data_IF_511963712567
#
_entry.id   IF_511963712567
#
_cell.length_a   1.000
_cell.length_b   1.000
_cell.length_c   1.000
_cell.angle_alpha   90.00
_cell.angle_beta   90.00
_cell.angle_gamma   90.00
#
_symmetry.space_group_name_H-M   'P 1'
#
loop_
_entity.id
_entity.type
_entity.pdbx_description
1 polymer ?
#
# COMPACT_ATOMS: atom_id res chain seq x y z
N UNK A 1 18.22 3.83 20.78
CA UNK A 1 16.84 4.08 20.90
C UNK A 1 15.91 2.66 20.53
N UNK A 2 15.14 2.07 20.89
CA UNK A 2 14.53 0.76 20.23
C UNK A 2 13.86 1.24 19.30
N UNK A 3 13.19 2.44 19.09
CA UNK A 3 12.18 3.11 18.14
C UNK A 3 13.07 3.50 16.73
N UNK A 4 14.49 3.88 16.87
CA UNK A 4 15.30 4.16 15.95
C UNK A 4 15.31 2.57 14.87
N UNK A 5 15.69 1.59 15.72
CA UNK A 5 16.20 0.34 15.21
C UNK A 5 14.57 -0.14 14.59
N UNK A 6 13.35 0.01 14.90
CA UNK A 6 12.23 0.01 14.83
C UNK A 6 12.07 0.09 13.35
N UNK A 7 12.13 1.55 13.36
CA UNK A 7 11.66 2.39 12.01
C UNK A 7 12.78 1.82 11.10
N UNK A 8 13.70 2.14 11.51
CA UNK A 8 15.29 1.05 10.45
C UNK A 8 14.88 -0.32 9.57
N UNK A 9 14.48 -1.21 10.50
CA UNK A 9 13.74 -2.22 10.25
C UNK A 9 12.68 -2.28 9.08
N UNK A 10 11.45 -1.38 9.40
CA UNK A 10 10.14 -1.27 8.73
C UNK A 10 10.79 -0.19 7.40
N UNK A 11 11.84 0.34 7.12
CA UNK A 11 12.40 0.95 5.91
C UNK A 11 13.02 -0.35 5.28
N UNK A 12 13.75 -1.42 6.07
CA UNK A 12 14.47 -2.29 5.00
C UNK A 12 13.23 -3.10 4.46
N UNK A 13 12.68 -3.48 5.67
CA UNK A 13 11.70 -4.75 5.27
C UNK A 13 10.64 -4.11 3.84
N UNK A 14 10.42 -2.39 3.85
CA UNK A 14 9.50 -2.12 2.50
C UNK A 14 10.15 -2.13 1.60
N UNK A 15 11.96 -1.43 1.95
CA UNK A 15 12.66 -1.51 0.41
C UNK A 15 12.86 -2.92 -0.04
N UNK A 16 12.83 -4.13 0.73
CA UNK A 16 12.74 -5.13 -0.13
C UNK A 16 11.46 -5.71 -0.63
N UNK A 17 10.30 -5.29 0.17
CA UNK A 17 8.75 -5.31 -1.16
C UNK A 17 8.80 -4.88 -2.22
N UNK A 18 9.08 -3.73 -2.06
CA UNK A 18 9.13 -2.93 -3.64
C UNK A 18 10.04 -3.58 -3.96
N UNK A 19 11.13 -4.10 -3.82
CA UNK A 19 11.86 -4.38 -4.69
C UNK A 19 11.25 -5.71 -5.84
N UNK A 20 11.09 -6.57 -4.67
CA UNK A 20 10.08 -7.66 -4.71
C UNK A 20 8.96 -7.40 -5.95
N UNK A 21 7.74 -6.62 -5.66
CA UNK A 21 6.98 -6.13 -6.51
C UNK A 21 7.62 -5.38 -7.62
N UNK A 22 8.61 -5.27 -7.46
CA UNK A 22 8.67 -4.72 -9.59
C UNK A 22 9.55 -5.59 -9.96
N UNK A 23 10.31 -6.76 -9.43
CA UNK A 23 10.90 -7.75 -10.21
C UNK A 23 9.74 -8.93 -10.29
N UNK A 24 8.73 -8.60 -9.85
CA UNK A 24 7.70 -9.84 -9.65
C UNK A 24 6.12 -9.51 -10.41
N UNK A 25 5.95 -8.21 -10.27
CA UNK A 25 4.56 -7.93 -10.25
C UNK A 25 4.61 -7.00 -11.75
N UNK A 26 3.82 -7.54 -12.86
CA UNK A 26 3.87 -6.73 -14.12
C UNK A 26 2.78 -5.54 -13.89
N UNK A 27 2.62 -5.24 -14.60
CA UNK A 27 1.68 -3.46 -14.49
C UNK A 27 0.48 -4.39 -14.95
N UNK A 28 -0.09 -5.59 -15.42
CA UNK A 28 -1.11 -6.02 -15.84
C UNK A 28 -1.86 -6.50 -15.14
N UNK A 29 -0.88 -7.31 -14.12
CA UNK A 29 -1.37 -8.03 -12.83
C UNK A 29 -1.56 -6.65 -11.43
N UNK A 30 -0.96 -5.61 -11.55
CA UNK A 30 -1.06 -5.18 -10.61
C UNK A 30 -2.21 -4.10 -11.23
N UNK A 31 -2.83 -3.81 -12.15
CA UNK A 31 -4.13 -3.01 -12.40
C UNK A 31 -4.87 -4.25 -12.35
N UNK A 32 -4.62 -5.66 -13.01
CA UNK A 32 -5.67 -6.58 -12.39
C UNK A 32 -6.24 -6.61 -10.69
N UNK A 33 -4.85 -6.34 -10.01
CA UNK A 33 -5.31 -6.58 -8.72
C UNK A 33 -5.99 -5.44 -7.82
N UNK A 34 -5.88 -4.50 -8.72
CA UNK A 34 -6.26 -3.09 -8.52
C UNK A 34 -7.92 -3.06 -9.04
N UNK A 35 -8.30 -3.49 -9.69
CA UNK A 35 -9.91 -3.78 -10.39
C UNK A 35 -10.62 -4.87 -9.30
N UNK A 36 -9.82 -5.66 -8.69
CA UNK A 36 -10.68 -6.98 -7.96
C UNK A 36 -10.67 -6.17 -6.59
N UNK A 37 -9.89 -5.14 -6.44
CA UNK A 37 -10.13 -4.38 -5.00
C UNK A 37 -11.13 -3.39 -4.89
N UNK A 38 -11.12 -2.77 -6.58
CA UNK A 38 -12.40 -2.01 -6.44
C UNK A 38 -13.72 -2.57 -6.51
N UNK A 39 -13.56 -4.06 -7.34
CA UNK A 39 -14.88 -4.67 -7.18
C UNK A 39 -15.38 -4.50 -8.98
N UNK A 40 -14.53 -3.97 -9.84
CA UNK A 40 -14.78 -3.40 -11.19
C UNK A 40 -14.63 -4.71 -11.93
N UNK A 41 -15.77 -4.32 -12.54
CA UNK A 41 -16.43 -5.71 -13.43
C UNK A 41 -17.55 -6.48 -12.51
N UNK A 42 -18.03 -6.47 -11.37
CA UNK A 42 -19.04 -7.10 -10.42
C UNK A 42 -20.11 -6.91 -10.33
N UNK A 43 -21.46 -7.29 -10.61
CA UNK A 43 -22.87 -6.75 -10.50
C UNK A 43 -22.84 -6.65 -8.84
N UNK A 44 -23.50 -5.18 -8.65
CA UNK A 44 -23.73 -4.45 -7.00
C UNK A 44 -22.31 -4.49 -6.35
N UNK A 45 -20.97 -4.20 -6.81
CA UNK A 45 -20.36 -3.77 -6.05
C UNK A 45 -19.92 -2.62 -6.67
N UNK A 46 -19.47 -1.47 -5.54
CA UNK A 46 -19.29 -0.15 -5.58
C UNK A 46 -18.17 0.29 -5.60
N UNK A 47 -17.04 0.95 -6.02
CA UNK A 47 -16.02 1.19 -5.55
C UNK A 47 -16.01 1.62 -4.39
N UNK A 48 -14.84 1.52 -3.60
CA UNK A 48 -14.67 2.40 -2.60
C UNK A 48 -13.93 3.63 -2.50
N UNK A 49 -14.65 4.49 -2.31
CA UNK A 49 -14.21 6.03 -2.14
C UNK A 49 -13.03 6.82 -1.34
N UNK A 50 -12.81 5.83 -0.42
CA UNK A 50 -12.01 5.56 0.44
C UNK A 50 -10.61 5.74 0.25
N UNK A 51 -10.32 7.28 0.28
CA UNK A 51 -8.76 7.80 -0.31
C UNK A 51 -7.77 7.26 0.74
N UNK A 52 -6.43 7.04 0.60
CA UNK A 52 -5.57 6.70 1.74
C UNK A 52 -4.73 8.26 1.35
N UNK A 53 -4.57 8.41 2.18
CA UNK A 53 -3.37 9.88 2.05
C UNK A 53 -2.14 9.72 3.56
N UNK A 54 -1.08 9.21 3.02
CA UNK A 54 0.00 8.72 3.90
C UNK A 54 0.36 9.94 4.22
N UNK A 55 0.62 10.08 5.81
CA UNK A 55 1.37 11.18 6.48
C UNK A 55 2.03 10.64 7.53
N UNK A 56 3.48 11.96 7.82
CA UNK A 56 4.56 10.91 8.55
C UNK A 56 4.42 11.70 9.88
N UNK A 57 3.84 10.72 10.70
CA UNK A 57 3.79 11.24 11.89
C UNK A 57 4.75 11.09 13.47
N UNK A 58 5.69 11.69 13.86
CA UNK A 58 7.02 11.33 14.45
C UNK A 58 7.73 10.26 14.00
N UNK A 59 8.20 10.85 12.80
CA UNK A 59 9.39 9.72 11.80
C UNK A 59 8.61 8.38 11.65
N UNK A 60 7.57 7.99 11.74
CA UNK A 60 6.69 6.96 11.38
C UNK A 60 5.46 7.17 9.68
N UNK A 61 5.57 6.96 8.90
CA UNK A 61 4.90 6.72 8.07
C UNK A 61 3.37 6.04 8.39
N UNK A 62 2.23 6.70 8.85
CA UNK A 62 0.83 6.52 8.39
C UNK A 62 -0.15 6.81 7.73
N UNK A 63 -0.55 5.43 7.76
CA UNK A 63 -1.93 5.73 6.38
C UNK A 63 -3.07 6.67 6.88
N UNK A 64 -3.37 7.50 6.91
CA UNK A 64 -4.76 8.42 7.13
C UNK A 64 -5.94 7.90 6.14
N UNK A 65 -6.98 7.56 5.99
CA UNK A 65 -8.12 7.18 5.25
C UNK A 65 -8.79 8.42 5.39
N UNK A 66 -9.45 8.44 4.43
CA UNK A 66 -10.96 9.37 4.02
C UNK A 66 -11.69 9.05 3.62
N UNK A 67 -13.36 9.40 3.48
CA UNK A 67 -14.34 8.44 2.99
C UNK A 67 -15.01 9.98 1.98
#
# INVERSE_FOLDING_TARGET
SHERVSTRLHQRFHAWTQRWVKEHVTREMAAETSRWLMGEGREGLVPCSTTCDPETLHFQRINKYRV
#
